data_IF_554840698602
#
_entry.id   IF_554840698602
#
_cell.length_a   1.000
_cell.length_b   1.000
_cell.length_c   1.000
_cell.angle_alpha   90.00
_cell.angle_beta   90.00
_cell.angle_gamma   90.00
#
_symmetry.space_group_name_H-M   'P 1'
#
loop_
_entity.id
_entity.type
_entity.pdbx_description
1 polymer ?
#
# COMPACT_ATOMS: atom_id res chain seq x y z
N UNK A 1 -19.93 -1.43 13.43
CA UNK A 1 -20.09 -2.36 12.37
C UNK A 1 -18.71 -2.49 11.56
N UNK A 2 -18.17 -3.18 10.50
CA UNK A 2 -16.97 -3.40 10.13
C UNK A 2 -16.74 -2.39 8.76
N UNK A 3 -17.75 -2.14 7.89
CA UNK A 3 -18.13 -1.21 6.92
C UNK A 3 -17.84 0.14 7.25
N UNK A 4 -18.25 0.71 8.69
CA UNK A 4 -17.88 2.02 8.88
C UNK A 4 -16.58 2.23 9.56
N UNK A 5 -15.93 1.60 9.92
CA UNK A 5 -14.39 1.08 10.30
C UNK A 5 -13.53 1.33 9.29
N UNK A 6 -13.74 0.76 7.92
CA UNK A 6 -13.04 0.40 6.74
C UNK A 6 -13.23 1.84 5.68
N UNK A 7 -14.58 2.64 5.81
CA UNK A 7 -14.99 4.03 5.49
C UNK A 7 -14.10 5.29 6.34
N UNK A 8 -14.14 4.69 7.82
CA UNK A 8 -13.10 6.03 8.53
C UNK A 8 -11.79 5.68 8.02
N UNK A 9 -11.11 4.65 7.88
CA UNK A 9 -9.54 4.13 7.51
C UNK A 9 -9.68 5.13 6.08
N UNK A 10 -10.52 4.87 5.11
CA UNK A 10 -10.17 5.53 3.92
C UNK A 10 -10.39 7.43 4.06
N UNK A 11 -11.04 7.49 5.26
CA UNK A 11 -10.97 9.06 4.81
C UNK A 11 -9.74 9.28 5.71
N UNK A 12 -9.17 8.66 6.79
CA UNK A 12 -7.62 8.97 6.92
C UNK A 12 -6.67 8.92 5.85
N UNK A 13 -6.87 7.77 5.19
CA UNK A 13 -5.61 7.48 3.66
C UNK A 13 -5.60 9.09 2.90
N UNK A 14 -7.00 9.12 2.96
CA UNK A 14 -6.96 10.44 1.82
C UNK A 14 -6.43 11.80 2.20
N UNK A 15 -7.19 11.88 3.62
CA UNK A 15 -6.08 13.39 4.33
C UNK A 15 -5.09 13.29 4.42
N UNK A 16 -4.13 12.07 4.41
CA UNK A 16 -2.79 11.83 4.97
C UNK A 16 -2.21 12.01 3.45
N UNK A 17 -2.67 11.46 1.96
CA UNK A 17 -2.45 11.31 1.18
C UNK A 17 -2.47 12.57 0.28
N UNK A 18 -3.58 13.57 0.64
CA UNK A 18 -3.34 15.11 0.46
C UNK A 18 -2.40 15.94 0.75
N UNK A 19 -2.03 15.23 2.44
CA UNK A 19 -1.04 16.54 2.96
C UNK A 19 -0.09 16.02 3.07
N UNK A 20 0.66 15.16 2.42
CA UNK A 20 1.44 14.58 1.63
C UNK A 20 2.20 14.52 0.15
N UNK A 21 0.79 15.37 -0.74
CA UNK A 21 0.84 15.28 -2.03
C UNK A 21 1.66 16.25 -2.33
N UNK A 22 2.27 17.24 -2.02
CA UNK A 22 3.36 17.87 -3.03
C UNK A 22 4.63 17.41 -2.72
N UNK A 23 5.38 16.66 -1.74
CA UNK A 23 6.21 15.60 -1.01
C UNK A 23 6.05 14.40 -1.92
N UNK A 24 5.06 13.59 -2.13
CA UNK A 24 5.09 13.01 -2.92
C UNK A 24 5.09 13.21 -4.73
N UNK A 25 4.75 14.42 -5.14
CA UNK A 25 5.01 15.07 -6.79
C UNK A 25 6.55 15.07 -6.37
N UNK A 26 7.25 15.58 -5.21
CA UNK A 26 8.51 16.11 -5.40
C UNK A 26 9.72 15.03 -5.55
N UNK A 27 9.09 13.97 -4.70
CA UNK A 27 9.56 12.69 -4.87
C UNK A 27 9.49 12.01 -6.57
N UNK A 28 8.68 12.11 -7.02
CA UNK A 28 8.23 11.60 -8.44
C UNK A 28 9.06 12.40 -9.24
N UNK A 29 8.80 13.82 -9.37
CA UNK A 29 9.63 14.92 -10.21
C UNK A 29 11.24 15.07 -10.40
N UNK A 30 12.19 14.05 -9.14
CA UNK A 30 13.23 13.85 -9.44
C UNK A 30 13.66 12.35 -10.37
N UNK A 31 12.59 12.00 -10.64
CA UNK A 31 13.00 10.39 -11.43
C UNK A 31 11.51 10.27 -12.25
N UNK A 32 10.75 10.92 -12.40
CA UNK A 32 9.28 10.67 -13.21
C UNK A 32 9.13 12.10 -13.58
N UNK A 33 7.66 12.36 -14.08
CA UNK A 33 7.10 13.77 -14.10
C UNK A 33 6.32 14.44 -12.95
N UNK A 34 6.50 14.27 -11.85
CA UNK A 34 6.07 15.33 -10.55
C UNK A 34 4.14 15.10 -10.74
N UNK A 35 3.82 13.59 -11.06
CA UNK A 35 2.47 14.08 -10.66
C UNK A 35 2.17 12.74 -9.60
N UNK A 36 2.44 11.89 -8.94
CA UNK A 36 2.33 10.80 -8.37
C UNK A 36 1.52 11.01 -6.87
N UNK A 37 1.58 11.85 -6.69
CA UNK A 37 1.25 12.89 -5.26
C UNK A 37 -0.53 12.64 -5.55
N UNK A 38 -0.31 13.74 -6.73
CA UNK A 38 -1.85 14.27 -7.28
C UNK A 38 -2.84 13.02 -7.60
N UNK A 39 -2.32 12.00 -8.34
CA UNK A 39 -2.32 10.37 -8.12
C UNK A 39 -3.59 9.56 -7.80
N UNK A 40 -2.22 9.59 -6.85
CA UNK A 40 -2.61 8.56 -5.46
C UNK A 40 -3.73 9.02 -5.03
N UNK A 41 -3.22 10.24 -4.66
CA UNK A 41 -4.59 10.90 -3.84
C UNK A 41 -5.61 11.07 -4.37
N UNK A 42 -6.19 11.51 -5.71
CA UNK A 42 -6.91 11.49 -6.86
C UNK A 42 -7.74 10.38 -6.41
N UNK A 43 -7.11 9.20 -6.37
CA UNK A 43 -7.51 7.25 -6.82
C UNK A 43 -8.25 7.14 -5.13
N UNK A 44 -7.63 7.18 -4.25
CA UNK A 44 -8.24 7.14 -3.21
C UNK A 44 -9.19 7.83 -2.53
N UNK A 45 -9.55 8.74 -3.69
CA UNK A 45 -10.83 9.90 -3.27
C UNK A 45 -11.66 9.18 -3.85
N UNK A 46 -11.71 8.82 -5.33
CA UNK A 46 -12.61 8.17 -6.20
C UNK A 46 -13.04 7.19 -5.11
N UNK A 47 -12.04 6.42 -4.61
CA UNK A 47 -13.07 5.06 -4.05
C UNK A 47 -13.86 5.26 -2.26
N UNK A 48 -13.47 6.90 -1.93
CA UNK A 48 -14.60 7.21 -1.01
C UNK A 48 -15.70 7.64 -1.49
N UNK A 49 -15.88 8.41 -2.65
CA UNK A 49 -16.99 8.30 -3.47
C UNK A 49 -18.09 6.86 -3.50
N UNK A 50 -17.45 6.07 -3.67
CA UNK A 50 -18.06 4.78 -3.61
C UNK A 50 -18.40 4.25 -2.19
N UNK A 51 -18.81 4.78 -0.98
CA UNK A 51 -18.24 4.06 0.48
C UNK A 51 -19.46 3.58 0.81
N UNK A 52 -20.61 3.65 -0.27
CA UNK A 52 -22.35 3.22 0.05
C UNK A 52 -21.79 1.76 -0.52
N UNK A 53 -20.70 1.37 -1.86
CA UNK A 53 -21.00 -0.39 -1.82
C UNK A 53 -20.00 -0.71 -1.08
N UNK A 54 -19.48 -0.27 -0.02
CA UNK A 54 -19.52 -0.77 1.40
C UNK A 54 -20.09 -1.71 2.13
N UNK A 55 -21.18 -0.93 2.65
CA UNK A 55 -21.66 -0.94 3.41
C UNK A 55 -22.51 -2.66 3.36
N UNK A 56 -22.28 -2.64 4.47
CA UNK A 56 -22.68 -4.42 4.89
C UNK A 56 -21.40 -5.23 4.91
N UNK A 57 -20.49 -4.90 3.99
CA UNK A 57 -19.17 -6.20 3.16
C UNK A 57 -18.57 -6.62 4.38
N UNK A 58 -17.79 -7.73 4.32
CA UNK A 58 -16.85 -8.01 5.19
C UNK A 58 -15.80 -7.35 4.45
N UNK A 59 -14.66 -7.22 5.27
CA UNK A 59 -13.21 -7.38 4.87
C UNK A 59 -12.63 -7.71 3.69
N UNK A 60 -12.79 -8.46 2.94
CA UNK A 60 -12.56 -8.86 1.83
C UNK A 60 -12.90 -8.61 0.80
N UNK A 61 -14.39 -8.60 0.71
CA UNK A 61 -15.32 -7.89 0.11
C UNK A 61 -14.88 -6.56 -0.74
N UNK A 62 -14.95 -5.86 1.17
CA UNK A 62 -14.71 -4.28 1.48
C UNK A 62 -13.15 -4.06 -0.08
N UNK A 63 -12.28 -4.98 0.86
CA UNK A 63 -10.88 -4.32 -0.09
C UNK A 63 -10.96 -5.06 -1.61
N UNK A 64 -11.90 -5.69 -2.10
CA UNK A 64 -12.29 -6.37 -3.59
C UNK A 64 -12.85 -4.60 -3.92
N UNK A 65 -13.71 -4.28 -3.21
CA UNK A 65 -14.34 -3.14 -4.05
C UNK A 65 -13.47 -2.02 -4.26
N UNK A 66 -12.85 -1.51 -3.20
CA UNK A 66 -11.99 -0.60 -3.34
C UNK A 66 -10.75 -1.27 -4.14
N UNK A 67 -10.24 -1.98 -4.40
CA UNK A 67 -9.49 -2.71 -5.75
C UNK A 67 -9.87 -2.32 -6.80
N UNK A 68 -10.97 -2.77 -6.97
CA UNK A 68 -11.38 -2.59 -8.51
C UNK A 68 -11.37 -1.21 -8.32
N UNK A 69 -12.16 0.00 -7.89
CA UNK A 69 -11.93 1.11 -7.83
C UNK A 69 -11.12 2.18 -8.34
N UNK A 70 -10.40 1.69 -7.43
CA UNK A 70 -8.38 1.82 -7.44
C UNK A 70 -8.08 1.67 -9.16
N UNK A 71 -8.04 0.35 -9.23
CA UNK A 71 -7.43 -0.13 -10.73
C UNK A 71 -8.26 0.64 -12.14
N UNK A 72 -9.25 1.46 -11.65
CA UNK A 72 -9.79 2.08 -12.57
C UNK A 72 -9.87 3.57 -12.55
N UNK A 73 -9.32 4.14 -11.46
CA UNK A 73 -9.05 5.63 -11.19
C UNK A 73 -7.64 6.44 -11.79
N UNK A 74 -7.48 6.06 -12.75
CA UNK A 74 -6.18 6.49 -13.28
C UNK A 74 -5.97 5.93 -14.66
N UNK A 75 -5.17 6.75 -15.29
CA UNK A 75 -4.38 6.07 -16.58
C UNK A 75 -3.13 6.20 -16.60
N UNK A 76 -2.38 6.31 -15.08
CA UNK A 76 -1.21 5.71 -14.85
C UNK A 76 -0.76 4.42 -14.04
N UNK A 77 -0.06 3.85 -14.08
CA UNK A 77 0.38 2.66 -13.64
C UNK A 77 -0.04 2.38 -11.98
N UNK A 78 0.09 3.87 -11.24
CA UNK A 78 -0.40 3.34 -9.79
C UNK A 78 -1.76 2.87 -9.68
N UNK A 79 -3.17 3.05 -10.68
CA UNK A 79 -4.06 2.66 -10.31
C UNK A 79 -4.02 1.25 -10.36
N UNK A 80 -3.89 0.52 -11.57
CA UNK A 80 -3.94 -1.02 -11.30
C UNK A 80 -2.82 -1.37 -10.30
N UNK A 81 -1.93 -1.35 -10.21
CA UNK A 81 -0.88 -1.49 -9.06
C UNK A 81 -1.49 -1.76 -7.69
N UNK A 82 -1.79 -0.43 -6.91
CA UNK A 82 -2.77 -0.47 -6.25
C UNK A 82 -3.85 -1.13 -6.03
N UNK A 83 -4.75 -1.33 -7.32
CA UNK A 83 -6.23 -2.21 -7.61
C UNK A 83 -5.77 -3.66 -7.23
N UNK A 84 -4.47 -3.89 -7.93
CA UNK A 84 -4.45 -5.60 -7.83
C UNK A 84 -3.94 -6.03 -5.98
N UNK A 85 -3.35 -4.90 -5.72
CA UNK A 85 -2.64 -5.23 -3.92
C UNK A 85 -4.11 -5.26 -3.25
N UNK A 86 -4.71 -4.47 -3.55
CA UNK A 86 -6.01 -4.44 -2.53
C UNK A 86 -7.29 -5.83 -3.04
N UNK A 87 -7.07 -5.98 -4.26
CA UNK A 87 -7.74 -7.34 -4.82
C UNK A 87 -7.51 -8.77 -4.32
N UNK A 88 -5.95 -9.02 -3.90
CA UNK A 88 -5.47 -10.13 -3.54
C UNK A 88 -5.72 -10.11 -2.46
N UNK A 89 -4.86 -8.99 -1.37
CA UNK A 89 -4.99 -9.01 -0.17
C UNK A 89 -6.72 -9.13 0.04
N UNK A 90 -7.40 -8.75 -0.51
CA UNK A 90 -9.13 -9.15 -0.19
C UNK A 90 -9.67 -10.70 -0.62
N UNK A 91 -9.07 -10.90 -1.35
CA UNK A 91 -9.31 -12.64 -1.59
C UNK A 91 -8.80 -13.61 -0.34
N UNK A 92 -7.40 -13.27 0.10
CA UNK A 92 -7.15 -13.83 1.18
C UNK A 92 -8.21 -13.42 2.77
N UNK A 93 -9.08 -12.56 2.73
CA UNK A 93 -9.95 -11.95 3.89
C UNK A 93 -10.68 -12.30 3.93
N UNK A 94 -11.41 -13.15 2.71
CA UNK A 94 -12.71 -13.28 2.28
C UNK A 94 -13.63 -14.47 3.71
N UNK A 95 -14.71 -13.60 3.79
CA UNK A 95 -16.02 -13.54 4.84
C UNK A 95 -15.50 -12.93 6.51
N UNK A 96 -14.28 -12.32 6.36
CA UNK A 96 -13.56 -11.60 7.50
C UNK A 96 -13.99 -10.60 8.20
N UNK A 97 -14.57 -10.52 9.76
CA UNK A 97 -15.06 -9.03 9.85
C UNK A 97 -13.67 -8.88 11.29
N UNK A 98 -12.60 -9.68 11.57
CA UNK A 98 -11.89 -9.18 12.66
C UNK A 98 -10.48 -10.13 12.22
N UNK A 99 -9.33 -9.13 11.93
CA UNK A 99 -7.57 -9.91 11.73
C UNK A 99 -7.15 -10.14 12.71
N UNK A 100 -6.55 -11.68 12.78
CA UNK A 100 -5.53 -11.93 13.90
C UNK A 100 -4.32 -11.72 12.70
N UNK A 101 -3.21 -12.05 13.33
CA UNK A 101 -2.04 -11.84 12.89
C UNK A 101 -1.38 -12.77 11.60
N UNK A 102 -1.72 -13.62 11.79
CA UNK A 102 -1.96 -14.56 10.25
C UNK A 102 -2.70 -14.13 9.15
N UNK A 103 -4.03 -13.70 9.38
CA UNK A 103 -5.04 -12.62 8.55
C UNK A 103 -3.98 -11.50 7.89
N UNK A 104 -3.52 -11.00 8.69
CA UNK A 104 -2.67 -9.52 8.06
C UNK A 104 -1.41 -10.40 7.19
N UNK A 105 -0.62 -11.24 7.85
CA UNK A 105 0.60 -11.88 6.98
C UNK A 105 -0.15 -12.36 5.38
N UNK A 106 -1.49 -13.32 5.31
CA UNK A 106 -2.16 -13.63 4.44
C UNK A 106 -2.40 -12.89 3.51
N UNK A 107 -3.21 -11.29 3.80
CA UNK A 107 -3.49 -10.38 3.09
C UNK A 107 -2.31 -9.19 2.59
N UNK A 108 -1.15 -9.78 2.80
CA UNK A 108 -0.24 -8.46 2.85
C UNK A 108 0.77 -9.49 1.81
N UNK A 109 1.24 -10.89 1.91
CA UNK A 109 1.62 -11.74 1.12
C UNK A 109 0.58 -11.61 -0.42
N UNK A 110 -0.72 -11.36 -0.29
CA UNK A 110 -1.40 -11.44 -1.42
C UNK A 110 -1.47 -10.18 -2.16
N UNK A 111 -1.48 -9.27 -1.60
CA UNK A 111 -0.97 -7.76 -1.82
C UNK A 111 0.29 -7.85 -2.40
N UNK A 112 1.42 -8.20 -1.75
CA UNK A 112 2.84 -8.68 -2.73
C UNK A 112 3.00 -9.23 -4.12
N UNK A 113 2.08 -10.66 -4.41
CA UNK A 113 1.77 -11.06 -4.62
C UNK A 113 0.96 -10.77 -6.24
N UNK A 114 0.17 -9.73 -6.17
CA UNK A 114 -0.86 -8.80 -6.95
C UNK A 114 0.13 -7.80 -7.55
N UNK A 115 0.83 -6.71 -6.71
CA UNK A 115 1.54 -6.12 -7.26
C UNK A 115 3.18 -6.74 -7.91
N UNK A 116 3.68 -7.84 -8.06
CA UNK A 116 5.02 -8.46 -8.36
C UNK A 116 4.05 -8.96 -9.85
N UNK A 117 2.91 -9.75 -9.72
CA UNK A 117 2.39 -10.03 -11.27
C UNK A 117 1.97 -8.96 -12.08
N UNK A 118 1.43 -7.82 -11.60
CA UNK A 118 1.09 -6.85 -12.09
C UNK A 118 1.95 -5.50 -12.79
N UNK A 119 2.92 -5.54 -11.91
CA UNK A 119 4.23 -4.76 -12.24
C UNK A 119 5.12 -5.18 -12.89
N UNK A 120 4.96 -6.32 -13.08
CA UNK A 120 6.18 -8.04 -13.30
C UNK A 120 7.41 -7.18 -13.05
N UNK A 121 7.47 -6.44 -11.60
CA UNK A 121 8.77 -6.16 -10.39
C UNK A 121 8.93 -7.63 -9.65
N UNK A 122 10.10 -7.14 -9.45
CA UNK A 122 11.04 -7.98 -8.36
C UNK A 122 11.45 -6.89 -7.09
N UNK A 123 11.39 -7.53 -5.93
CA UNK A 123 12.10 -6.93 -4.91
C UNK A 123 13.73 -6.31 -5.07
N UNK A 124 13.96 -5.01 -4.64
CA UNK A 124 15.01 -4.49 -5.42
C UNK A 124 15.10 -3.74 -7.16
N UNK A 125 13.99 -3.49 -7.40
CA UNK A 125 13.64 -3.01 -8.82
C UNK A 125 13.20 -1.73 -8.37
N UNK A 126 13.14 -1.27 -7.45
CA UNK A 126 12.88 0.35 -6.75
C UNK A 126 11.75 0.95 -7.16
N UNK A 127 10.38 0.14 -6.49
CA UNK A 127 8.98 -0.11 -6.58
C UNK A 127 8.51 0.27 -5.08
N UNK A 128 7.15 0.26 -5.31
CA UNK A 128 6.57 -0.26 -3.83
C UNK A 128 6.66 -1.93 -3.17
N UNK A 129 7.02 -2.46 -4.44
CA UNK A 129 7.31 -4.11 -3.73
C UNK A 129 8.76 -3.77 -2.54
N UNK A 130 9.46 -3.01 -2.59
CA UNK A 130 10.46 -2.48 -1.78
C UNK A 130 9.66 -2.47 -0.43
N UNK A 131 9.01 -1.51 -0.16
CA UNK A 131 7.88 -1.31 1.20
C UNK A 131 7.30 -2.83 1.28
N UNK A 132 6.44 -3.64 0.82
CA UNK A 132 5.32 -3.97 1.08
C UNK A 132 6.03 -5.41 1.27
N UNK A 133 7.00 -5.60 0.76
CA UNK A 133 7.64 -7.54 1.18
C UNK A 133 8.27 -7.30 2.37
N UNK A 134 9.24 -6.10 2.84
CA UNK A 134 9.69 -6.42 3.95
C UNK A 134 9.10 -6.19 5.26
N UNK A 135 7.60 -5.62 4.67
CA UNK A 135 6.45 -5.92 6.13
C UNK A 135 5.59 -7.02 6.44
N UNK A 136 5.66 -7.65 5.15
CA UNK A 136 5.01 -9.11 4.89
C UNK A 136 5.95 -10.27 5.67
N UNK A 137 7.49 -10.02 5.33
CA UNK A 137 8.24 -10.87 5.88
C UNK A 137 8.77 -10.78 7.48
N UNK A 138 8.42 -9.41 7.94
CA UNK A 138 8.07 -9.01 9.77
C UNK A 138 7.16 -9.72 10.34
N UNK A 139 6.14 -9.66 9.41
CA UNK A 139 5.19 -10.39 10.02
C UNK A 139 4.94 -11.63 10.36
N UNK A 140 5.85 -12.64 9.18
CA UNK A 140 5.84 -13.59 9.41
C UNK A 140 6.89 -14.05 10.27
N UNK A 141 7.92 -13.50 10.39
CA UNK A 141 8.77 -13.72 11.61
C UNK A 141 8.85 -13.45 12.97
N UNK A 142 7.36 -12.67 13.06
CA UNK A 142 6.89 -11.94 14.26
C UNK A 142 5.54 -13.37 14.68
N UNK A 143 5.44 -14.49 13.77
CA UNK A 143 4.48 -15.11 13.95
C UNK A 143 4.98 -16.25 14.61
N UNK A 144 6.52 -16.64 13.86
CA UNK A 144 7.38 -17.47 14.43
C UNK A 144 7.85 -17.30 15.79
N UNK A 145 7.91 -16.11 16.39
CA UNK A 145 8.62 -15.69 17.65
C UNK A 145 7.42 -15.18 18.82
N UNK A 146 6.09 -16.16 18.09
CA UNK A 146 4.76 -15.54 18.82
C UNK A 146 4.53 -14.11 19.14
N UNK A 147 4.83 -13.16 18.59
CA UNK A 147 4.61 -11.98 18.97
C UNK A 147 2.80 -11.35 19.06
N UNK A 148 2.34 -10.50 20.25
CA UNK A 148 1.76 -10.06 19.89
C UNK A 148 1.34 -9.22 18.40
N UNK A 149 0.02 -9.16 18.25
CA UNK A 149 -0.53 -8.65 16.98
C UNK A 149 -0.32 -7.29 16.88
N UNK A 150 -0.63 -6.67 18.44
CA UNK A 150 0.08 -5.23 18.33
C UNK A 150 1.75 -4.58 17.97
N UNK A 151 2.48 -5.28 18.71
CA UNK A 151 3.97 -5.67 18.27
C UNK A 151 4.45 -6.42 17.10
N UNK A 152 3.79 -7.13 16.73
CA UNK A 152 4.17 -7.61 15.10
C UNK A 152 3.68 -6.29 14.12
N UNK A 153 2.44 -5.55 14.60
CA UNK A 153 2.16 -4.52 13.40
C UNK A 153 3.07 -3.58 13.46
N UNK A 154 3.87 -3.26 15.00
CA UNK A 154 4.44 -2.14 14.89
C UNK A 154 5.99 -2.35 14.50
N UNK A 155 6.32 -3.39 14.27
CA UNK A 155 7.90 -3.86 13.68
C UNK A 155 7.39 -4.06 12.04
N UNK A 156 6.38 -4.77 11.80
CA UNK A 156 6.09 -4.41 9.90
C UNK A 156 5.98 -3.28 9.12
N UNK A 157 5.26 -2.32 10.33
CA UNK A 157 5.47 -0.65 10.00
C UNK A 157 6.57 -0.54 9.95
N UNK A 158 7.69 -0.77 10.74
CA UNK A 158 9.22 0.22 10.86
C UNK A 158 9.38 -0.46 9.76
N UNK A 159 9.55 -2.05 8.92
CA UNK A 159 10.24 -3.05 8.10
C UNK A 159 9.95 -2.16 6.90
N UNK A 160 8.47 -1.77 6.82
CA UNK A 160 7.82 -1.48 5.58
C UNK A 160 8.78 0.62 5.55
N UNK A 161 8.71 1.32 6.59
CA UNK A 161 10.05 2.23 6.51
C UNK A 161 11.07 1.87 5.92
N UNK A 162 12.15 1.15 6.25
CA UNK A 162 12.98 1.06 5.57
C UNK A 162 13.38 0.24 4.23
N UNK A 163 12.42 -0.10 4.14
CA UNK A 163 12.14 -0.76 3.09
C UNK A 163 11.80 0.50 1.91
N UNK A 164 11.06 1.55 2.37
CA UNK A 164 10.78 2.35 1.55
C UNK A 164 12.23 3.28 1.28
N UNK A 165 12.88 3.47 2.49
CA UNK A 165 13.99 4.28 2.52
C UNK A 165 15.28 4.06 2.07
N UNK A 166 15.10 2.62 1.91
CA UNK A 166 16.02 1.80 1.04
C UNK A 166 16.16 1.95 -0.08
N UNK A 167 15.60 2.32 -0.85
CA UNK A 167 15.05 2.41 -2.34
C UNK A 167 16.15 3.67 -3.15
N UNK A 168 16.27 4.61 -2.11
CA UNK A 168 17.65 5.76 -2.39
C UNK A 168 18.70 4.62 -2.76
N UNK A 169 18.86 3.86 -2.12
CA UNK A 169 19.96 2.90 -2.94
C UNK A 169 20.24 2.19 -4.22
N UNK A 170 19.27 2.57 -4.89
CA UNK A 170 18.79 0.84 -5.89
C UNK A 170 18.51 2.40 -6.98
N UNK A 171 18.61 1.31 -7.90
CA UNK A 171 18.64 1.73 -9.42
C UNK A 171 17.06 1.40 -9.96
N UNK A 172 16.19 2.46 -10.67
CA UNK A 172 15.08 2.14 -10.93
C UNK A 172 15.04 0.79 -11.79
N UNK A 173 14.16 -0.22 -12.01
CA UNK A 173 14.45 -1.10 -13.27
C UNK A 173 12.86 -1.45 -13.56
N UNK A 174 11.51 -0.34 -13.28
CA UNK A 174 10.48 -0.30 -13.78
C UNK A 174 10.02 0.34 -13.89
N UNK A 175 8.91 0.59 -14.53
CA UNK A 175 8.64 1.99 -15.20
C UNK A 175 8.83 3.17 -15.88
N UNK A 176 8.70 4.73 -15.29
CA UNK A 176 9.05 5.70 -16.24
C UNK A 176 10.42 5.84 -15.84
N UNK A 177 10.87 5.96 -14.44
CA UNK A 177 12.04 6.39 -13.81
C UNK A 177 13.01 5.20 -14.43
N UNK A 178 12.53 4.30 -15.06
CA UNK A 178 13.70 3.25 -15.53
C UNK A 178 14.76 3.49 -16.52
N UNK A 179 14.27 4.26 -17.24
CA UNK A 179 14.83 5.16 -18.24
C UNK A 179 15.94 5.76 -18.26
N UNK A 180 15.70 6.64 -16.36
CA UNK A 180 16.96 7.24 -16.15
C UNK A 180 18.12 6.36 -15.70
N UNK A 181 18.04 5.20 -15.40
CA UNK A 181 18.91 4.44 -15.12
C UNK A 181 19.89 4.75 -13.84
N UNK A 182 21.40 5.10 -13.55
CA UNK A 182 21.85 5.50 -12.20
C UNK A 182 21.64 6.90 -11.84
N UNK A 183 21.31 7.66 -12.51
CA UNK A 183 20.15 9.28 -12.33
C UNK A 183 18.85 8.77 -10.98
N UNK A 184 18.35 7.78 -10.72
CA UNK A 184 17.34 7.35 -9.85
C UNK A 184 17.98 6.88 -9.00
N UNK A 185 19.53 7.02 -8.32
CA UNK A 185 20.53 6.68 -7.28
C UNK A 185 20.09 8.17 -6.43
N UNK A 186 19.50 8.17 -5.21
CA UNK A 186 19.63 8.98 -3.83
C UNK A 186 18.34 9.33 -3.71
N UNK A 187 17.68 9.03 -4.53
CA UNK A 187 15.84 9.41 -4.87
C UNK A 187 15.32 8.09 -3.88
N UNK A 188 14.28 8.71 -2.97
CA UNK A 188 13.17 7.15 -2.72
C UNK A 188 12.32 7.35 -4.11
N UNK A 189 11.93 6.28 -3.79
CA UNK A 189 10.77 5.85 -5.52
C UNK A 189 9.43 6.02 -4.38
N UNK A 190 8.60 7.15 -5.08
CA UNK A 190 7.04 7.95 -4.91
C UNK A 190 6.14 6.41 -4.34
N UNK A 191 6.13 5.30 -5.13
CA UNK A 191 5.78 4.73 -5.38
C UNK A 191 5.56 3.57 -3.96
N UNK A 192 7.03 3.71 -3.65
CA UNK A 192 7.30 3.22 -2.35
C UNK A 192 6.84 4.07 -1.29
N UNK A 193 7.16 5.42 -1.12
CA UNK A 193 7.11 5.94 -0.39
C UNK A 193 5.19 6.35 0.18
N UNK A 194 4.71 6.02 -1.66
CA UNK A 194 2.86 6.69 -1.05
C UNK A 194 2.39 5.13 -0.70
N UNK A 195 2.83 4.20 -0.58
CA UNK A 195 2.53 2.82 -0.25
C UNK A 195 2.85 2.74 1.48
N UNK A 196 3.99 3.38 1.58
CA UNK A 196 4.31 3.42 3.07
C UNK A 196 2.72 4.42 3.78
N UNK A 197 2.90 5.56 3.54
CA UNK A 197 2.06 6.51 4.26
C UNK A 197 0.45 5.42 4.01
N UNK A 198 0.09 4.81 2.91
CA UNK A 198 -1.16 4.23 3.18
C UNK A 198 -1.23 3.21 4.05
N UNK A 199 -0.13 2.40 4.38
CA UNK A 199 -0.10 1.05 5.09
C UNK A 199 0.28 1.55 6.93
N UNK A 200 1.16 2.62 7.05
CA UNK A 200 1.09 3.37 8.31
C UNK A 200 -0.69 4.22 8.73
N UNK A 201 -0.90 4.57 8.11
CA UNK A 201 -2.66 5.38 7.95
C UNK A 201 -3.21 3.90 8.91
N UNK A 202 -3.53 2.75 7.92
CA UNK A 202 -4.11 1.74 8.32
C UNK A 202 -4.02 0.75 9.85
N UNK A 203 -2.39 0.98 9.73
CA UNK A 203 -2.16 -0.06 11.35
C UNK A 203 -2.55 1.66 12.00
N UNK A 204 -2.08 2.55 12.08
CA UNK A 204 -2.44 3.63 13.46
C UNK A 204 -3.92 3.58 13.43
N UNK A 205 -4.95 3.51 12.55
CA UNK A 205 -5.90 3.46 12.53
C UNK A 205 -6.61 2.26 13.41
N UNK A 206 -5.91 0.71 13.12
CA UNK A 206 -6.27 -0.37 12.98
C UNK A 206 -5.95 -0.74 14.88
N UNK A 207 -4.53 0.26 15.14
CA UNK A 207 -4.85 0.23 16.95
C UNK A 207 -4.68 1.25 17.82
N UNK A 208 -5.68 2.21 17.11
CA UNK A 208 -6.72 2.94 18.02
C UNK A 208 -8.10 2.68 18.30
N UNK A 209 -8.51 1.79 17.66
CA UNK A 209 -9.52 0.84 17.92
C UNK A 209 -9.80 -0.30 18.78
N UNK A 210 -8.34 -0.53 19.62
CA UNK A 210 -8.30 -1.38 20.72
C UNK A 210 -8.34 -0.90 21.59
#
# INVERSE_FOLDING_TARGET
MVSSKIVSILQEIVKVLEGKQEELNRLDANIGDGDHGRTVAGAFKNVLKQEKELEGKDIGEALQIIGRTLAFSTGAATGPLYGSAFIEAGKKLKGKEKLSLEDWKEALSGAVEGVKRRGKAEVGDKTMLDTLYPMAKSLEDSIEKGESLKEALLKAKDAAKRGMESTKELVSKRGRSSRLGERTKGHIDPGAASSYYVIETIIKSCLRGE
#
